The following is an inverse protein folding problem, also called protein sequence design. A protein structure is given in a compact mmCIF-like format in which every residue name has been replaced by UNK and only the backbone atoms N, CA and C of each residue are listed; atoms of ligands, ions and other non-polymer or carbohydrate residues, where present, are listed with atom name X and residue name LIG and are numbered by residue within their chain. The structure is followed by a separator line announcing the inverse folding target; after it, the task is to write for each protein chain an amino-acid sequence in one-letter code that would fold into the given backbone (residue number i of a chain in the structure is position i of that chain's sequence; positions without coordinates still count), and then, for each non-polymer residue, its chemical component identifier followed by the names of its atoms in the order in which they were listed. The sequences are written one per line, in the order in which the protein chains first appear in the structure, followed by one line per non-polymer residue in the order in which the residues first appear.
data_IF_648221243884
#
_entry.id   IF_648221243884
#
_cell.length_a   1.000
_cell.length_b   1.000
_cell.length_c   1.000
_cell.angle_alpha   90.00
_cell.angle_beta   90.00
_cell.angle_gamma   90.00
#
_symmetry.space_group_name_H-M   'P 1'
#
loop_
_entity.id
_entity.type
_entity.pdbx_description
1 polymer ?
#
# COMPACT_ATOMS: atom_id res chain seq x y z
N UNK A 1 7.19 8.20 -19.36
CA UNK A 1 8.39 7.40 -18.78
C UNK A 1 8.86 8.56 -17.53
N UNK A 2 9.54 8.23 -16.49
CA UNK A 2 9.79 9.38 -15.76
C UNK A 2 11.58 8.30 -15.56
N UNK A 3 12.00 9.41 -14.60
CA UNK A 3 13.77 8.79 -14.23
C UNK A 3 13.67 7.80 -13.39
N UNK A 4 14.42 6.93 -12.72
CA UNK A 4 14.58 6.17 -11.49
C UNK A 4 15.51 6.84 -10.25
N UNK A 5 15.24 6.69 -9.34
CA UNK A 5 14.38 5.79 -8.37
C UNK A 5 12.86 6.50 -8.32
N UNK A 6 12.14 6.06 -8.36
CA UNK A 6 11.00 6.27 -7.82
C UNK A 6 10.68 7.54 -6.65
N UNK A 7 11.68 7.05 -5.50
CA UNK A 7 12.09 7.94 -3.96
C UNK A 7 11.53 9.55 -4.47
N UNK A 8 12.38 9.94 -6.06
CA UNK A 8 12.92 11.23 -6.21
C UNK A 8 11.43 12.06 -6.44
N UNK A 9 10.24 10.99 -6.88
CA UNK A 9 9.29 11.84 -7.01
C UNK A 9 8.24 11.86 -6.06
N UNK A 10 8.69 11.49 -5.28
CA UNK A 10 7.37 11.13 -3.82
C UNK A 10 7.74 12.36 -3.27
N UNK A 11 6.18 13.10 -2.18
CA UNK A 11 6.56 14.23 -1.46
C UNK A 11 6.72 14.03 -0.14
N UNK A 12 7.44 15.04 0.62
CA UNK A 12 8.23 15.09 1.91
C UNK A 12 7.08 14.04 2.76
N UNK A 13 8.05 13.39 3.54
CA UNK A 13 7.08 13.17 4.74
C UNK A 13 6.23 11.46 4.49
N UNK A 14 6.22 11.48 3.20
CA UNK A 14 5.53 10.24 2.26
C UNK A 14 5.90 8.61 3.05
N UNK A 15 5.10 7.76 4.14
CA UNK A 15 5.12 6.87 4.99
C UNK A 15 5.24 5.15 3.17
N UNK A 16 6.45 4.85 3.17
CA UNK A 16 6.14 3.69 2.08
C UNK A 16 5.81 2.40 2.79
N UNK A 17 4.63 1.40 2.17
CA UNK A 17 3.88 0.37 2.71
C UNK A 17 4.12 -0.74 1.71
N UNK A 18 4.82 -1.48 1.69
CA UNK A 18 4.88 -3.00 0.92
C UNK A 18 3.72 -3.51 1.35
N UNK A 19 2.40 -4.15 0.32
CA UNK A 19 1.66 -5.13 0.74
C UNK A 19 2.19 -6.58 0.28
N UNK A 20 2.09 -7.03 1.44
CA UNK A 20 2.96 -8.81 1.30
C UNK A 20 1.48 -9.71 1.92
N UNK A 21 1.15 -11.22 1.24
CA UNK A 21 0.36 -12.07 2.77
C UNK A 21 0.98 -12.11 3.54
N UNK A 22 2.50 -12.00 3.61
CA UNK A 22 3.53 -12.74 4.38
C UNK A 22 4.19 -11.48 5.33
N UNK A 23 3.38 -10.37 5.57
CA UNK A 23 3.52 -8.90 5.56
C UNK A 23 2.74 -9.16 7.01
N UNK A 24 3.21 -8.22 8.17
CA UNK A 24 2.55 -7.89 9.55
C UNK A 24 1.02 -7.87 9.38
N UNK A 25 -0.48 -8.54 9.99
CA UNK A 25 -1.79 -8.62 9.61
C UNK A 25 -2.03 -7.58 10.41
N UNK A 26 -3.08 -6.55 9.61
CA UNK A 26 -3.65 -5.78 9.77
C UNK A 26 -5.26 -5.76 9.40
N UNK A 27 -5.79 -5.90 11.02
CA UNK A 27 -7.04 -6.09 10.71
C UNK A 27 -8.47 -5.30 10.32
N UNK A 28 -8.08 -3.91 10.27
CA UNK A 28 -8.92 -2.39 9.38
C UNK A 28 -7.90 -1.72 8.72
N UNK A 29 -8.40 -2.24 7.35
CA UNK A 29 -7.33 -1.25 6.41
C UNK A 29 -7.55 0.28 6.55
N UNK A 30 -8.60 0.41 7.22
CA UNK A 30 -9.05 1.90 7.56
C UNK A 30 -8.28 2.68 8.41
N UNK A 31 -6.97 1.70 9.38
CA UNK A 31 -6.42 2.45 10.30
C UNK A 31 -4.96 2.78 9.92
N UNK A 32 -4.80 2.13 8.37
CA UNK A 32 -3.53 2.69 7.44
C UNK A 32 -3.83 4.16 6.95
N UNK A 33 -4.75 4.70 7.13
CA UNK A 33 -4.97 5.75 6.64
C UNK A 33 -4.27 7.49 7.05
N UNK A 34 -3.56 7.52 6.66
CA UNK A 34 -3.01 9.17 7.78
C UNK A 34 -4.09 10.07 7.48
N UNK A 35 -4.15 11.19 8.26
CA UNK A 35 -5.15 12.17 8.55
C UNK A 35 -4.68 13.47 7.42
N UNK A 36 -3.77 13.71 7.47
CA UNK A 36 -2.97 14.41 6.77
C UNK A 36 -1.73 14.50 5.72
N UNK A 37 -1.50 13.51 6.17
CA UNK A 37 -0.05 13.30 5.30
C UNK A 37 -0.31 12.13 4.23
N UNK A 38 1.40 12.19 3.49
CA UNK A 38 0.65 11.16 1.85
C UNK A 38 1.35 10.24 2.62
N UNK A 39 0.60 9.11 1.61
CA UNK A 39 0.84 7.63 1.98
C UNK A 39 1.27 6.42 0.79
N UNK A 40 2.35 6.22 0.60
CA UNK A 40 2.81 5.49 -0.59
C UNK A 40 2.17 3.44 -0.38
N UNK A 41 1.26 2.85 -1.23
CA UNK A 41 1.71 1.75 -1.09
C UNK A 41 1.80 0.97 -2.25
N UNK A 42 3.41 0.12 -2.06
CA UNK A 42 3.68 -0.89 -3.12
C UNK A 42 2.91 -2.18 -3.27
N UNK A 43 2.17 -2.63 -4.39
CA UNK A 43 1.37 -3.75 -4.31
C UNK A 43 2.13 -3.95 -5.66
N UNK A 44 1.99 -5.37 -5.41
CA UNK A 44 3.11 -6.20 -6.47
C UNK A 44 2.14 -6.33 -7.60
N UNK A 45 2.78 -6.36 -9.04
CA UNK A 45 1.94 -6.75 -10.30
C UNK A 45 2.31 -7.88 -10.75
N UNK A 46 2.15 -8.60 -9.94
CA UNK A 46 3.26 -9.89 -11.18
C UNK A 46 2.39 -11.48 -10.30
N UNK A 47 2.30 -12.51 -11.13
CA UNK A 47 2.24 -13.67 -11.27
C UNK A 47 2.49 -14.31 -9.78
N UNK A 48 3.71 -14.55 -9.58
CA UNK A 48 3.90 -15.21 -8.24
C UNK A 48 5.24 -14.75 -7.84
N UNK A 49 5.37 -14.17 -6.72
CA UNK A 49 6.78 -13.41 -5.73
C UNK A 49 6.37 -12.58 -4.32
N UNK A 50 7.42 -11.82 -3.90
CA UNK A 50 6.47 -11.27 -2.68
C UNK A 50 7.60 -9.50 -3.18
N UNK A 51 6.73 -8.70 -2.58
CA UNK A 51 7.43 -7.37 -2.92
C UNK A 51 8.70 -7.03 -1.99
N UNK A 52 9.68 -6.87 -2.26
CA UNK A 52 10.85 -6.17 -2.06
C UNK A 52 11.06 -5.51 -2.72
N UNK A 53 11.54 -4.05 -1.82
CA UNK A 53 12.05 -3.08 -1.93
C UNK A 53 12.88 -2.07 -1.43
N UNK A 54 13.61 -1.76 -0.70
CA UNK A 54 14.52 -0.51 -0.01
C UNK A 54 13.80 0.25 -0.08
N UNK A 55 13.20 0.89 -0.34
CA UNK A 55 12.44 2.20 0.06
C UNK A 55 11.01 1.96 0.48
N UNK A 56 10.54 0.73 1.46
CA UNK A 56 9.37 0.34 2.09
C UNK A 56 9.88 0.34 3.45
N UNK A 57 8.93 0.99 3.85
CA UNK A 57 9.43 0.88 5.69
C UNK A 57 9.07 -0.62 6.40
N UNK A 58 7.81 -0.49 5.95
CA UNK A 58 6.79 -1.48 6.41
C UNK A 58 5.87 -2.37 5.41
N UNK A 59 6.24 -4.02 5.82
CA UNK A 59 5.25 -4.96 4.83
C UNK A 59 4.13 -5.27 5.48
N UNK A 60 3.12 -5.38 5.24
CA UNK A 60 1.71 -5.26 5.97
C UNK A 60 0.53 -6.55 5.12
N UNK A 61 0.00 -7.20 5.67
CA UNK A 61 -1.00 -8.06 5.07
C UNK A 61 -2.50 -7.49 5.24
N UNK A 62 -3.27 -7.31 4.29
CA UNK A 62 -4.70 -6.64 4.57
C UNK A 62 -5.70 -7.52 4.76
N UNK A 63 -5.50 -9.17 4.23
CA UNK A 63 -5.92 -10.10 4.31
C UNK A 63 -5.27 -11.78 4.51
N UNK A 64 -6.14 -12.28 5.70
CA UNK A 64 -5.61 -13.56 5.66
C UNK A 64 -5.39 -14.69 4.92
N UNK A 65 -6.37 -14.33 3.13
CA UNK A 65 -6.15 -15.03 2.23
C UNK A 65 -5.03 -14.15 1.32
N UNK A 66 -4.52 -14.69 0.30
CA UNK A 66 -3.74 -14.08 -0.92
C UNK A 66 -4.77 -13.78 -1.93
N UNK A 67 -4.79 -11.81 -2.07
CA UNK A 67 -5.40 -11.30 -2.84
C UNK A 67 -4.61 -11.22 -4.25
N UNK A 68 -5.64 -10.84 -5.11
CA UNK A 68 -5.04 -10.23 -6.54
C UNK A 68 -4.79 -8.86 -6.13
N UNK A 69 -3.89 -8.23 -6.91
CA UNK A 69 -3.11 -7.12 -7.17
C UNK A 69 -4.29 -6.17 -7.34
N UNK A 70 -5.45 -6.70 -8.35
CA UNK A 70 -6.80 -5.51 -8.22
C UNK A 70 -7.32 -5.27 -7.19
N UNK A 71 -7.61 -6.74 -6.24
CA UNK A 71 -8.56 -6.91 -5.38
C UNK A 71 -7.89 -5.94 -3.87
N UNK A 72 -6.44 -6.09 -3.97
CA UNK A 72 -5.73 -5.26 -3.37
C UNK A 72 -6.17 -3.78 -3.53
N UNK A 73 -5.91 -3.34 -4.52
CA UNK A 73 -5.85 -2.04 -4.81
C UNK A 73 -7.42 -1.32 -4.46
N UNK A 74 -8.65 -2.10 -4.76
CA UNK A 74 -10.03 -2.42 -4.76
C UNK A 74 -10.22 -1.22 -3.38
N UNK A 75 -9.54 -2.54 -2.03
CA UNK A 75 -9.67 -2.43 -0.76
C UNK A 75 -8.77 -1.83 -0.41
N UNK A 76 -8.11 -1.09 -0.53
CA UNK A 76 -7.32 0.26 -0.06
C UNK A 76 -8.04 1.19 -0.52
N UNK A 77 -8.20 1.40 -2.06
CA UNK A 77 -9.52 2.85 -2.30
C UNK A 77 -10.23 3.13 -1.55
N UNK A 78 -10.71 2.25 -1.36
CA UNK A 78 -12.52 1.60 -0.85
C UNK A 78 -11.99 2.24 0.79
N UNK A 79 -11.19 1.85 1.38
CA UNK A 79 -10.80 2.31 2.93
C UNK A 79 -10.36 3.63 2.93
N UNK A 80 -9.53 4.33 1.99
CA UNK A 80 -9.13 5.51 1.69
C UNK A 80 -10.57 6.36 1.45
N UNK A 81 -11.49 6.21 0.57
CA UNK A 81 -12.93 6.78 0.09
C UNK A 81 -13.55 6.74 1.40
N UNK A 82 -14.13 6.12 2.31
CA UNK A 82 -14.73 5.77 3.61
C UNK A 82 -13.94 6.73 4.69
N UNK A 83 -12.61 6.92 4.55
CA UNK A 83 -12.00 8.53 6.10
C UNK A 83 -12.08 9.34 5.54
N UNK A 84 -11.92 9.32 4.06
CA UNK A 84 -11.84 10.66 3.92
C UNK A 84 -12.86 10.92 3.33
N UNK A 85 -14.18 10.34 2.87
CA UNK A 85 -15.58 11.35 3.15
C UNK A 85 -15.81 11.29 1.63
N UNK A 86 -15.26 10.22 0.79
CA UNK A 86 -15.11 10.28 -1.25
C UNK A 86 -15.99 9.64 -1.32
N UNK A 87 -17.14 9.77 -1.38
CA UNK A 87 -18.43 9.45 -2.42
C UNK A 87 -18.27 9.24 -3.65
#
# INVERSE_FOLDING_TARGET
VIKNPLTDHLPVGCVKISTSFTGDIVPCVRDLVPSHDPVLFVVGAFAHGSVNVDYTERCISISQYPLSAALTCAKLCTAFEEVWGVQ
#
